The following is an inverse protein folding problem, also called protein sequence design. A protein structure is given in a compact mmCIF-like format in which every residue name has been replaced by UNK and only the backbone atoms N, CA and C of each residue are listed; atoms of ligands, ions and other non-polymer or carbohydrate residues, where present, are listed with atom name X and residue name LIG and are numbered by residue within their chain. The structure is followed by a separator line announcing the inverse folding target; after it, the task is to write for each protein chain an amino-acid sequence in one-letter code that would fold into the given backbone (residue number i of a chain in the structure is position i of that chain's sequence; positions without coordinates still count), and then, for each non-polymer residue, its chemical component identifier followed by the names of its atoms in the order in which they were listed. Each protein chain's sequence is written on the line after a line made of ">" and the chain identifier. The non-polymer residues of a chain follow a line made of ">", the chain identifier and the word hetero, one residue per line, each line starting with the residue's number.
data_IF_666551505069
#
_entry.id   IF_666551505069
#
_cell.length_a   1.000
_cell.length_b   1.000
_cell.length_c   1.000
_cell.angle_alpha   90.00
_cell.angle_beta   90.00
_cell.angle_gamma   90.00
#
_symmetry.space_group_name_H-M   'P 1'
#
loop_
_entity.id
_entity.type
_entity.pdbx_description
1 polymer ?
#
# COMPACT_ATOMS: atom_id res chain seq x y z
N UNK A 1 15.24 -3.74 -1.79
CA UNK A 1 14.93 -4.92 -1.94
C UNK A 1 13.24 -5.33 -3.01
N UNK A 2 12.81 -5.87 -3.25
CA UNK A 2 11.73 -6.55 -3.90
C UNK A 2 10.74 -6.35 -2.58
N UNK A 3 9.59 -6.60 -2.32
CA UNK A 3 8.59 -6.49 -1.81
C UNK A 3 8.24 -7.93 -1.75
N UNK A 4 8.00 -8.80 -0.47
CA UNK A 4 6.69 -10.07 -0.30
C UNK A 4 5.43 -9.74 -0.72
N UNK A 5 5.24 -10.84 -1.62
CA UNK A 5 3.53 -11.24 -1.84
C UNK A 5 2.64 -10.63 -0.84
N UNK A 6 3.12 -11.05 0.78
CA UNK A 6 2.77 -10.73 1.66
C UNK A 6 2.56 -9.39 2.53
N UNK A 7 4.04 -8.73 2.04
CA UNK A 7 3.88 -7.20 2.14
C UNK A 7 3.17 -6.53 1.40
N UNK A 8 2.92 -6.92 -0.01
CA UNK A 8 2.17 -6.04 -0.63
C UNK A 8 0.41 -6.42 -0.29
N UNK A 9 0.11 -7.62 0.30
CA UNK A 9 -0.91 -7.81 0.52
C UNK A 9 -1.93 -7.22 2.03
N UNK A 10 -1.01 -6.80 2.97
CA UNK A 10 -1.01 -5.93 4.08
C UNK A 10 -1.59 -4.66 3.59
N UNK A 11 -1.22 -3.71 3.26
CA UNK A 11 -1.44 -2.61 1.89
C UNK A 11 -2.85 -2.71 1.61
N UNK A 12 -3.07 -3.68 0.80
CA UNK A 12 -4.69 -4.34 0.38
C UNK A 12 -5.45 -4.53 1.77
N UNK A 13 -5.35 -5.03 2.24
CA UNK A 13 -5.73 -5.52 3.51
C UNK A 13 -6.06 -4.32 3.81
N UNK A 14 -5.25 -3.36 4.67
CA UNK A 14 -5.54 -1.95 5.41
C UNK A 14 -6.84 -0.91 4.20
N UNK A 15 -6.38 -0.72 2.86
CA UNK A 15 -7.22 -0.31 1.96
C UNK A 15 -8.90 -0.93 1.75
N UNK A 16 -9.21 -2.20 2.27
CA UNK A 16 -10.52 -2.94 2.03
C UNK A 16 -10.94 -2.60 3.33
N UNK A 17 -10.73 -1.85 4.32
CA UNK A 17 -10.72 -2.05 5.58
C UNK A 17 -11.62 -0.55 5.92
N UNK A 18 -12.21 -0.46 7.20
CA UNK A 18 -12.97 0.61 7.38
C UNK A 18 -12.13 1.69 8.09
N UNK A 19 -10.59 1.39 7.73
CA UNK A 19 -9.48 1.88 8.28
C UNK A 19 -9.45 2.99 7.81
N UNK A 20 -9.54 2.71 6.46
CA UNK A 20 -9.36 3.40 5.11
C UNK A 20 -10.22 4.34 4.39
N UNK A 21 -11.36 4.29 5.40
CA UNK A 21 -12.73 4.74 4.52
C UNK A 21 -12.57 6.36 4.21
N UNK A 22 -12.08 7.16 4.60
CA UNK A 22 -11.44 8.70 3.79
C UNK A 22 -10.40 8.48 2.99
N UNK A 23 -9.83 7.48 2.42
CA UNK A 23 -8.76 7.40 1.73
C UNK A 23 -9.22 7.02 0.37
N UNK A 24 -9.52 7.97 -0.88
CA UNK A 24 -9.94 7.70 -2.28
C UNK A 24 -8.80 8.64 -2.89
N UNK A 25 -8.64 7.92 -4.16
CA UNK A 25 -8.10 9.44 -5.63
C UNK A 25 -6.94 8.89 -4.91
N UNK A 26 -6.33 8.49 -4.44
CA UNK A 26 -4.71 7.96 -4.39
C UNK A 26 -4.11 6.79 -4.98
N UNK A 27 -2.91 6.86 -5.47
CA UNK A 27 -1.97 5.86 -5.68
C UNK A 27 -1.18 5.73 -4.60
N UNK A 28 -1.28 4.59 -3.80
CA UNK A 28 -0.31 4.31 -2.51
C UNK A 28 0.92 3.31 -3.12
N UNK A 29 1.91 3.98 -3.48
CA UNK A 29 3.28 3.47 -3.68
C UNK A 29 3.85 2.49 -2.52
N UNK A 30 3.91 1.26 -2.70
CA UNK A 30 4.45 0.16 -2.31
C UNK A 30 5.61 -0.53 -2.64
N UNK A 31 6.96 0.39 -2.88
CA UNK A 31 7.89 -0.31 -3.46
C UNK A 31 9.22 -0.22 -2.63
N UNK A 32 9.10 0.52 -1.25
CA UNK A 32 9.96 0.34 -0.71
C UNK A 32 11.21 1.74 -0.88
N UNK A 33 9.88 2.81 -1.37
CA UNK A 33 10.43 3.91 -1.78
C UNK A 33 11.35 3.92 -2.82
N UNK A 34 11.60 2.96 -3.38
CA UNK A 34 12.09 3.12 -4.94
C UNK A 34 11.66 4.60 -5.59
N UNK A 35 10.47 5.08 -5.87
CA UNK A 35 9.81 6.02 -6.27
C UNK A 35 10.27 7.40 -6.05
N UNK A 36 10.94 7.30 -4.41
CA UNK A 36 10.63 8.81 -3.88
C UNK A 36 12.41 8.96 -3.50
N UNK A 37 13.37 8.40 -4.22
CA UNK A 37 14.70 8.39 -3.62
C UNK A 37 14.82 9.55 -4.97
#
# INVERSE_FOLDING_TARGET
>A
RAATPEEIAQTIVFLASDKARFLTGQNLAVDGGYTAQ
#
